data_IF_687843313750
#
_entry.id   IF_687843313750
#
_cell.length_a   1.000
_cell.length_b   1.000
_cell.length_c   1.000
_cell.angle_alpha   90.00
_cell.angle_beta   90.00
_cell.angle_gamma   90.00
#
_symmetry.space_group_name_H-M   'P 1'
#
loop_
_entity.id
_entity.type
_entity.pdbx_description
1 polymer ?
#
# COMPACT_ATOMS: atom_id res chain seq x y z
N UNK A 1 16.53 -32.32 83.97
CA UNK A 1 15.93 -32.96 82.50
C UNK A 1 14.89 -31.93 81.93
N UNK A 2 15.02 -31.55 80.66
CA UNK A 2 14.06 -30.19 80.06
C UNK A 2 14.69 -28.54 80.64
N UNK A 3 14.75 -28.13 79.77
CA UNK A 3 14.51 -27.61 78.42
C UNK A 3 15.53 -26.57 77.85
N UNK A 4 16.35 -26.41 76.51
CA UNK A 4 16.97 -25.08 75.84
C UNK A 4 15.66 -24.63 75.74
N UNK A 5 16.85 -22.83 75.91
CA UNK A 5 16.35 -22.26 74.36
C UNK A 5 17.63 -21.13 74.46
N UNK A 6 18.36 -21.36 73.64
CA UNK A 6 19.06 -20.23 72.71
C UNK A 6 18.46 -19.95 71.30
N UNK A 7 18.39 -18.45 71.99
CA UNK A 7 18.19 -17.79 70.58
C UNK A 7 19.35 -17.25 69.93
N UNK A 8 19.65 -17.70 68.85
CA UNK A 8 20.57 -17.59 67.84
C UNK A 8 20.52 -16.38 66.38
N UNK A 9 20.26 -15.40 66.70
CA UNK A 9 20.04 -14.33 65.48
C UNK A 9 20.75 -14.38 63.90
N UNK A 10 20.56 -15.19 63.20
CA UNK A 10 20.92 -15.22 61.50
C UNK A 10 20.68 -13.92 60.88
N UNK A 11 21.62 -13.12 60.80
CA UNK A 11 21.93 -11.86 60.18
C UNK A 11 21.81 -12.28 58.19
N UNK A 12 20.79 -12.00 57.77
CA UNK A 12 20.40 -12.50 56.13
C UNK A 12 21.04 -11.35 55.19
N UNK A 13 22.29 -11.35 54.60
CA UNK A 13 22.79 -10.60 53.34
C UNK A 13 21.95 -11.04 52.47
N UNK A 14 21.50 -9.96 51.83
CA UNK A 14 20.88 -10.40 50.43
C UNK A 14 21.97 -9.48 49.70
N UNK A 15 22.37 -10.32 48.80
CA UNK A 15 23.40 -9.48 47.52
C UNK A 15 22.67 -9.09 46.32
N UNK A 16 22.55 -8.01 46.18
CA UNK A 16 21.71 -7.43 44.82
C UNK A 16 22.79 -7.25 43.84
N UNK A 17 22.10 -8.66 43.21
CA UNK A 17 22.93 -8.83 41.52
C UNK A 17 22.27 -7.46 40.42
N UNK A 18 22.52 -6.26 40.27
CA UNK A 18 22.48 -5.52 39.09
C UNK A 18 22.75 -6.38 38.22
N UNK A 19 21.85 -6.88 37.12
CA UNK A 19 21.73 -7.34 36.13
C UNK A 19 21.76 -6.15 34.99
N UNK A 20 23.22 -5.87 34.92
CA UNK A 20 22.76 -4.32 33.46
C UNK A 20 22.32 -5.36 32.49
N UNK A 21 21.44 -5.13 31.98
CA UNK A 21 20.98 -5.80 30.62
C UNK A 21 21.54 -5.23 29.49
N UNK A 22 22.40 -6.30 29.19
CA UNK A 22 23.48 -5.90 28.06
C UNK A 22 21.97 -5.93 26.80
N UNK A 23 21.62 -5.17 26.27
CA UNK A 23 20.70 -4.86 25.31
C UNK A 23 21.74 -5.73 23.68
N UNK A 24 21.33 -6.15 23.20
CA UNK A 24 22.73 -6.49 22.42
C UNK A 24 21.37 -5.67 21.22
N UNK A 25 21.82 -5.43 20.41
CA UNK A 25 21.49 -4.49 19.14
C UNK A 25 21.65 -5.88 17.93
N UNK A 26 20.18 -6.99 18.18
CA UNK A 26 19.97 -7.26 16.60
C UNK A 26 20.08 -6.50 15.90
N UNK A 27 20.72 -6.70 14.25
CA UNK A 27 20.98 -5.90 13.54
C UNK A 27 19.30 -6.18 12.69
N UNK A 28 18.20 -6.03 13.29
CA UNK A 28 16.75 -5.87 12.22
C UNK A 28 16.98 -5.41 11.60
N UNK A 29 16.90 -5.98 10.34
CA UNK A 29 16.21 -5.58 9.00
C UNK A 29 14.80 -5.43 9.62
N UNK A 30 14.37 -4.14 9.18
CA UNK A 30 13.29 -3.15 9.48
C UNK A 30 12.75 -3.95 8.18
N UNK A 31 11.81 -4.51 8.44
CA UNK A 31 10.83 -4.71 7.20
C UNK A 31 10.17 -3.68 7.17
N UNK A 32 9.59 -3.00 5.87
CA UNK A 32 8.90 -1.89 5.73
C UNK A 32 7.78 -2.82 5.83
N UNK A 33 6.85 -1.91 6.79
CA UNK A 33 5.84 -2.23 7.44
C UNK A 33 4.65 -2.41 6.12
N UNK A 34 4.30 -3.72 5.75
CA UNK A 34 3.18 -4.09 4.65
C UNK A 34 1.73 -3.19 5.11
N UNK A 35 1.79 -2.79 6.21
CA UNK A 35 0.42 -1.86 6.77
C UNK A 35 0.63 -0.23 6.98
N UNK A 36 -0.28 -0.02 5.93
CA UNK A 36 -1.02 1.54 5.34
C UNK A 36 -2.08 2.22 6.25
N UNK A 37 -2.23 3.33 6.45
CA UNK A 37 -3.02 4.27 7.32
C UNK A 37 -3.79 5.25 6.64
N UNK A 38 -5.02 5.15 6.37
CA UNK A 38 -5.94 6.06 5.93
C UNK A 38 -6.25 7.14 6.89
N UNK A 39 -6.30 8.30 7.33
CA UNK A 39 -6.84 8.96 8.36
C UNK A 39 -8.56 9.36 7.54
N UNK A 40 -8.77 9.85 8.32
CA UNK A 40 -10.60 10.40 8.40
C UNK A 40 -10.66 11.21 7.89
N UNK A 41 -10.75 11.74 6.97
CA UNK A 41 -11.09 13.73 6.54
C UNK A 41 -12.75 14.20 6.71
N UNK A 42 -12.95 15.38 7.14
CA UNK A 42 -14.17 15.53 7.71
C UNK A 42 -15.57 16.63 6.56
N UNK A 43 -14.01 16.48 5.31
CA UNK A 43 -14.45 16.98 4.08
C UNK A 43 -14.01 16.45 3.16
N UNK A 44 -15.37 15.98 2.29
CA UNK A 44 -14.58 15.32 0.95
C UNK A 44 -14.37 15.73 -0.10
N UNK A 45 -12.92 15.24 -0.82
CA UNK A 45 -12.27 15.94 -1.81
C UNK A 45 -13.04 16.20 -2.98
N UNK A 46 -12.21 16.97 -3.55
CA UNK A 46 -12.74 17.53 -5.06
C UNK A 46 -11.85 16.82 -6.07
N UNK A 47 -12.28 15.54 -6.61
CA UNK A 47 -11.44 15.20 -7.39
C UNK A 47 -11.02 15.84 -9.08
N UNK A 48 -9.66 16.57 -8.93
CA UNK A 48 -9.13 17.30 -9.47
C UNK A 48 -8.35 17.07 -10.20
N UNK A 49 -7.46 16.26 -8.93
CA UNK A 49 -6.09 16.11 -9.21
C UNK A 49 -5.24 17.07 -8.92
N UNK A 50 -5.16 18.54 -8.58
CA UNK A 50 -4.61 19.51 -7.53
C UNK A 50 -4.40 19.29 -6.45
N UNK A 51 -4.82 17.84 -5.13
CA UNK A 51 -4.60 17.86 -4.32
C UNK A 51 -4.59 19.28 -3.02
N UNK A 52 -5.32 19.96 -3.35
CA UNK A 52 -5.47 21.15 -2.47
C UNK A 52 -5.63 21.39 -0.73
N UNK A 53 -7.03 19.71 -0.91
CA UNK A 53 -7.45 19.29 0.38
C UNK A 53 -6.97 19.26 1.64
N UNK A 54 -6.85 19.77 2.70
CA UNK A 54 -6.41 19.49 4.31
C UNK A 54 -6.32 18.00 4.68
N UNK A 55 -7.18 16.87 4.18
CA UNK A 55 -6.55 15.96 4.20
C UNK A 55 -5.07 15.42 3.64
N UNK A 56 -4.61 15.42 2.58
CA UNK A 56 -3.44 15.77 2.12
C UNK A 56 -2.67 16.48 2.37
N UNK A 57 -2.44 17.59 3.31
CA UNK A 57 -1.85 18.05 4.11
C UNK A 57 -1.19 17.31 5.02
N UNK A 58 -2.44 16.26 5.54
CA UNK A 58 -1.89 16.00 6.86
C UNK A 58 -1.81 14.38 6.96
N UNK A 59 -2.30 13.58 5.70
CA UNK A 59 -1.79 12.12 5.06
C UNK A 59 -0.23 12.11 5.16
N UNK A 60 0.10 11.07 5.57
CA UNK A 60 1.33 10.25 5.26
C UNK A 60 1.78 10.52 4.17
N UNK A 61 3.14 10.19 3.51
CA UNK A 61 3.74 9.90 2.18
C UNK A 61 3.79 8.32 2.30
N UNK A 62 3.28 7.12 1.34
CA UNK A 62 3.82 6.56 1.36
C UNK A 62 4.72 5.93 0.24
N UNK A 63 5.84 5.52 0.28
CA UNK A 63 6.63 4.84 -0.91
C UNK A 63 6.21 3.96 -2.02
N UNK A 64 6.25 4.50 -3.42
CA UNK A 64 5.79 3.24 -4.52
C UNK A 64 7.32 2.68 -5.33
N UNK A 65 8.08 2.60 -4.33
CA UNK A 65 9.32 1.77 -4.85
C UNK A 65 10.17 0.59 -5.13
N UNK A 66 8.90 -0.36 -5.17
CA UNK A 66 8.71 -1.65 -5.18
C UNK A 66 9.44 -2.28 -6.59
N UNK A 67 10.25 -2.31 -7.23
CA UNK A 67 10.04 -2.97 -8.80
C UNK A 67 9.48 -4.07 -8.53
N UNK A 68 8.60 -4.84 -9.50
CA UNK A 68 7.87 -5.98 -9.70
C UNK A 68 8.23 -6.56 -10.66
N UNK A 69 8.41 -5.74 -11.50
CA UNK A 69 8.91 -6.05 -12.84
C UNK A 69 9.54 -4.48 -13.45
N UNK A 70 10.89 -4.82 -14.28
CA UNK A 70 11.67 -6.23 -14.54
C UNK A 70 12.06 -6.76 -12.69
N UNK A 71 11.87 -7.82 -12.23
CA UNK A 71 12.38 -8.45 -10.87
C UNK A 71 13.88 -7.47 -10.36
N UNK A 72 13.30 -6.76 -9.42
CA UNK A 72 14.02 -5.63 -8.75
C UNK A 72 15.50 -5.44 -9.19
N UNK A 73 14.81 -4.85 -10.91
CA UNK A 73 15.80 -3.86 -11.71
C UNK A 73 16.45 -2.78 -10.95
N UNK A 74 17.47 -1.67 -11.40
CA UNK A 74 17.43 -0.67 -10.79
C UNK A 74 17.20 0.42 -11.56
N UNK A 75 15.51 1.13 -11.28
CA UNK A 75 15.06 2.23 -11.71
C UNK A 75 15.54 3.74 -11.24
N UNK A 76 16.61 4.19 -12.01
CA UNK A 76 16.68 5.82 -11.32
C UNK A 76 15.78 6.81 -11.45
N UNK A 77 15.96 7.06 -10.01
CA UNK A 77 14.68 7.90 -9.72
C UNK A 77 14.51 9.46 -10.44
N UNK A 78 15.57 9.33 -11.40
CA UNK A 78 14.90 10.77 -12.17
C UNK A 78 14.08 9.92 -13.57
N UNK A 79 14.28 8.57 -13.76
CA UNK A 79 12.92 7.99 -14.61
C UNK A 79 11.78 7.95 -13.67
N UNK A 80 11.79 7.52 -12.87
CA UNK A 80 10.10 6.99 -12.07
C UNK A 80 11.22 7.21 -11.11
N UNK A 81 9.98 8.05 -10.00
CA UNK A 81 9.26 7.92 -8.63
C UNK A 81 8.32 7.94 -8.31
N UNK A 82 8.04 6.53 -7.45
CA UNK A 82 6.52 6.88 -7.05
C UNK A 82 6.07 6.82 -5.68
N UNK A 83 4.92 7.80 -5.17
CA UNK A 83 4.49 7.58 -4.15
C UNK A 83 3.15 8.02 -3.47
N UNK A 84 2.45 7.85 -2.53
CA UNK A 84 1.31 7.84 -2.37
C UNK A 84 0.82 7.81 -1.22
N UNK A 85 -0.77 9.25 -0.64
CA UNK A 85 -0.97 8.94 0.45
C UNK A 85 -2.75 8.62 0.19
N UNK A 86 -3.08 8.48 1.39
CA UNK A 86 -4.48 8.06 1.75
C UNK A 86 -5.38 8.62 2.83
N UNK A 87 -6.54 8.67 2.50
CA UNK A 87 -7.56 9.20 3.34
C UNK A 87 -8.90 8.64 3.27
N UNK A 88 -9.66 9.11 4.05
CA UNK A 88 -11.34 7.98 3.76
C UNK A 88 -12.60 8.81 4.22
N UNK A 89 -13.51 8.88 4.34
CA UNK A 89 -14.91 9.33 4.99
C UNK A 89 -15.51 7.89 4.96
N UNK A 90 -16.94 8.04 5.22
CA UNK A 90 -17.75 6.92 5.68
C UNK A 90 -17.94 6.39 3.88
N UNK A 91 -18.05 6.71 3.07
CA UNK A 91 -18.13 6.73 1.75
C UNK A 91 -17.24 5.78 1.13
N UNK A 92 -16.32 6.55 1.29
CA UNK A 92 -15.25 6.26 0.10
C UNK A 92 -13.60 6.19 0.66
N UNK A 93 -12.88 5.36 -0.50
CA UNK A 93 -11.36 5.48 0.18
C UNK A 93 -11.01 6.32 -0.93
N UNK A 94 -9.93 7.68 -0.75
CA UNK A 94 -8.83 8.12 -1.63
C UNK A 94 -7.57 8.13 -1.45
N UNK A 95 -7.00 8.34 -2.88
CA UNK A 95 -5.65 8.08 -2.98
C UNK A 95 -5.55 9.35 -3.63
N UNK A 96 -3.93 9.67 -3.64
CA UNK A 96 -3.36 10.80 -4.06
C UNK A 96 -2.10 10.08 -4.40
N UNK A 97 -1.53 9.63 -6.02
CA UNK A 97 -0.42 9.43 -6.31
C UNK A 97 0.29 10.35 -7.09
N UNK A 98 1.61 10.33 -6.81
CA UNK A 98 2.41 11.07 -7.23
C UNK A 98 3.12 10.32 -8.13
N UNK A 99 3.34 10.32 -9.66
CA UNK A 99 4.29 9.41 -9.94
C UNK A 99 5.40 10.64 -11.46
N UNK A 100 6.59 10.64 -10.99
CA UNK A 100 7.36 10.88 -11.85
C UNK A 100 7.83 10.09 -13.05
N UNK A 101 7.35 10.53 -14.13
CA UNK A 101 7.04 9.78 -15.56
C UNK A 101 7.32 10.81 -16.77
N UNK A 102 8.45 10.95 -17.55
CA UNK A 102 8.52 11.48 -18.96
C UNK A 102 7.38 11.11 -19.93
N UNK A 103 6.56 10.42 -20.28
CA UNK A 103 4.90 10.15 -21.13
C UNK A 103 4.39 8.95 -20.93
N UNK A 104 3.52 9.82 -20.85
CA UNK A 104 2.07 9.07 -21.09
C UNK A 104 1.98 8.16 -22.48
N UNK A 105 1.71 6.74 -22.29
CA UNK A 105 1.37 5.92 -22.96
C UNK A 105 0.39 5.12 -23.10
N UNK A 106 -0.40 4.81 -24.32
CA UNK A 106 -1.31 4.13 -24.54
C UNK A 106 -1.45 3.25 -25.95
N UNK A 107 -1.16 2.30 -25.77
CA UNK A 107 -0.85 1.68 -27.36
C UNK A 107 -2.53 1.16 -28.24
N UNK A 108 -3.66 0.81 -27.13
CA UNK A 108 -4.39 0.06 -27.30
C UNK A 108 -5.89 0.73 -27.12
N UNK A 109 -6.34 1.41 -28.49
CA UNK A 109 -7.79 2.11 -28.74
C UNK A 109 -8.83 1.49 -27.74
N UNK A 110 -9.23 -0.04 -27.54
CA UNK A 110 -9.88 -0.68 -26.38
C UNK A 110 -9.51 -0.48 -25.39
N UNK A 111 -10.07 -0.59 -24.63
CA UNK A 111 -9.51 0.01 -22.72
C UNK A 111 -9.44 -1.86 -22.42
N UNK A 112 -10.30 -2.38 -22.90
CA UNK A 112 -9.78 -4.22 -22.29
C UNK A 112 -9.04 -5.01 -23.09
N UNK A 113 -8.27 -4.71 -23.93
CA UNK A 113 -6.95 -4.86 -24.93
C UNK A 113 -5.83 -4.36 -23.80
N UNK A 114 -5.10 -5.11 -23.04
CA UNK A 114 -3.45 -5.47 -22.80
C UNK A 114 -3.73 -4.19 -21.96
N UNK A 115 -4.43 -4.07 -21.39
CA UNK A 115 -4.81 -2.45 -20.72
C UNK A 115 -3.30 -2.48 -19.35
N UNK A 116 -3.03 -3.46 -19.14
CA UNK A 116 -2.00 -3.77 -18.44
C UNK A 116 -0.18 -3.53 -18.53
N UNK A 117 -0.16 -3.57 -19.43
CA UNK A 117 0.85 -3.39 -20.58
C UNK A 117 1.00 -1.55 -20.95
N UNK A 118 -0.45 -0.76 -20.69
CA UNK A 118 0.02 0.68 -20.62
C UNK A 118 0.18 1.66 -19.63
N UNK A 119 0.44 2.87 -19.49
CA UNK A 119 0.25 3.44 -18.27
C UNK A 119 -1.26 3.52 -17.66
N UNK A 120 -0.40 3.38 -16.47
CA UNK A 120 -1.66 2.98 -15.56
C UNK A 120 -1.66 2.87 -13.36
N UNK A 121 -2.51 3.39 -12.98
CA UNK A 121 -2.25 3.35 -11.95
C UNK A 121 -3.26 1.96 -11.32
N UNK A 122 -2.55 0.64 -10.52
CA UNK A 122 -2.81 -0.42 -10.25
C UNK A 122 -3.14 -0.04 -9.02
N UNK A 123 -4.42 -0.30 -8.66
CA UNK A 123 -5.23 -0.47 -7.14
C UNK A 123 -5.71 -1.63 -6.52
N UNK A 124 -5.17 -2.51 -5.94
CA UNK A 124 -5.67 -4.03 -5.70
C UNK A 124 -6.51 -3.99 -4.01
N UNK A 125 -7.32 -3.81 -4.42
CA UNK A 125 -7.90 -3.56 -2.64
C UNK A 125 -8.99 -4.90 -2.60
N UNK A 126 -9.12 -5.61 -1.21
CA UNK A 126 -9.97 -6.56 -0.78
C UNK A 126 -10.60 -5.61 0.43
N UNK A 127 -11.94 -5.82 0.35
CA UNK A 127 -12.53 -5.17 1.40
C UNK A 127 -12.48 -5.72 2.89
N UNK A 128 -12.53 -7.19 3.21
CA UNK A 128 -12.61 -7.59 4.39
C UNK A 128 -10.96 -8.01 4.85
N UNK A 129 -10.17 -7.87 3.81
CA UNK A 129 -8.86 -8.52 3.85
C UNK A 129 -8.86 -10.25 3.92
N UNK A 130 -9.95 -11.01 3.35
CA UNK A 130 -10.29 -12.36 3.38
C UNK A 130 -8.92 -13.00 2.22
N UNK A 131 -8.29 -12.00 1.81
CA UNK A 131 -7.01 -13.04 0.82
C UNK A 131 -7.89 -14.23 -0.16
N UNK A 132 -7.28 -14.78 -0.88
CA UNK A 132 -7.23 -15.51 -1.22
C UNK A 132 -7.51 -15.28 -3.63
N UNK A 133 -7.91 -16.47 -3.93
CA UNK A 133 -8.45 -16.23 -5.47
C UNK A 133 -9.44 -15.19 -6.36
N UNK A 134 -9.02 -14.14 -6.65
CA UNK A 134 -9.94 -13.24 -6.92
C UNK A 134 -10.66 -12.67 -8.27
N UNK A 135 -9.33 -13.42 -9.32
CA UNK A 135 -9.14 -13.46 -10.86
C UNK A 135 -10.36 -13.19 -11.70
N UNK A 136 -11.30 -13.93 -11.13
CA UNK A 136 -12.90 -14.23 -12.17
C UNK A 136 -13.46 -14.19 -11.11
N UNK A 137 -13.88 -13.50 -9.93
CA UNK A 137 -14.73 -13.32 -9.00
C UNK A 137 -14.57 -12.40 -8.20
N UNK A 138 -15.44 -12.07 -7.19
CA UNK A 138 -15.79 -10.43 -6.44
C UNK A 138 -14.89 -10.68 -5.18
N UNK A 139 -14.08 -11.25 -4.97
CA UNK A 139 -13.30 -11.41 -3.47
C UNK A 139 -12.81 -10.37 -3.45
N UNK A 140 -11.85 -9.70 -4.05
CA UNK A 140 -11.64 -8.53 -4.25
C UNK A 140 -11.11 -8.07 -5.81
N UNK A 141 -10.62 -7.24 -5.75
CA UNK A 141 -10.53 -5.82 -7.34
C UNK A 141 -9.24 -5.72 -7.10
N UNK A 142 -8.46 -5.81 -8.47
CA UNK A 142 -7.39 -5.24 -9.34
C UNK A 142 -7.78 -4.24 -10.51
N UNK A 143 -8.30 -3.18 -9.68
CA UNK A 143 -8.43 -2.13 -10.50
C UNK A 143 -7.39 -1.46 -11.54
N UNK A 144 -7.11 -1.63 -13.03
CA UNK A 144 -6.26 -0.80 -13.63
C UNK A 144 -6.86 0.71 -14.29
N UNK A 145 -6.36 1.79 -13.78
CA UNK A 145 -6.85 3.43 -13.81
C UNK A 145 -6.07 3.56 -14.86
N UNK A 146 -6.74 3.74 -16.09
CA UNK A 146 -5.97 3.65 -17.46
C UNK A 146 -5.78 5.63 -17.90
N UNK A 147 -5.01 6.25 -18.72
CA UNK A 147 -4.61 7.44 -18.91
C UNK A 147 -5.77 8.20 -19.04
N UNK A 148 -7.21 7.21 -19.72
CA UNK A 148 -8.11 7.99 -20.22
C UNK A 148 -9.52 8.33 -19.13
N UNK A 149 -9.18 7.16 -17.82
CA UNK A 149 -10.04 7.25 -17.01
C UNK A 149 -10.35 5.77 -17.07
N UNK A 150 -10.64 4.84 -17.76
CA UNK A 150 -11.31 3.78 -17.63
C UNK A 150 -10.57 2.95 -16.65
N UNK A 151 -11.41 2.62 -15.92
CA UNK A 151 -11.06 1.75 -14.81
C UNK A 151 -11.55 0.14 -15.02
N UNK A 152 -10.39 -0.63 -15.53
CA UNK A 152 -10.85 -2.22 -15.99
C UNK A 152 -9.84 -3.11 -14.79
N UNK A 153 -10.59 -3.72 -14.82
CA UNK A 153 -10.76 -5.29 -13.88
C UNK A 153 -11.60 -6.39 -14.64
N UNK A 154 -11.16 -7.68 -14.11
CA UNK A 154 -11.89 -9.38 -14.69
C UNK A 154 -13.33 -8.99 -13.92
N UNK A 155 -14.07 -9.54 -14.49
CA UNK A 155 -15.18 -9.92 -14.33
C UNK A 155 -15.33 -11.38 -14.19
N UNK A 156 -16.23 -12.24 -13.77
CA UNK A 156 -16.26 -13.70 -14.24
C UNK A 156 -16.23 -14.54 -15.58
N UNK A 157 -16.44 -13.26 -16.38
CA UNK A 157 -16.55 -14.08 -17.82
C UNK A 157 -15.18 -13.03 -18.67
N UNK A 158 -14.08 -12.81 -18.24
CA UNK A 158 -12.95 -11.67 -18.46
C UNK A 158 -13.37 -10.25 -18.42
N UNK A 159 -12.25 -9.53 -18.80
CA UNK A 159 -11.78 -7.90 -18.52
C UNK A 159 -13.05 -7.54 -18.85
N UNK A 160 -13.52 -6.32 -17.72
CA UNK A 160 -15.11 -5.56 -17.87
C UNK A 160 -14.54 -4.41 -17.12
N UNK A 161 -15.20 -2.77 -18.05
CA UNK A 161 -15.02 -1.66 -17.38
C UNK A 161 -15.51 -1.59 -16.04
N UNK A 162 -15.57 -1.29 -15.12
CA UNK A 162 -16.38 -0.69 -13.55
C UNK A 162 -15.46 0.50 -13.58
N UNK A 163 -16.04 1.73 -14.19
CA UNK A 163 -15.43 3.38 -14.20
C UNK A 163 -16.27 3.97 -13.51
N UNK A 164 -17.81 3.01 -12.57
CA UNK A 164 -18.51 3.74 -11.41
C UNK A 164 -17.91 3.33 -10.43
N UNK A 165 -17.25 2.55 -10.15
CA UNK A 165 -15.90 2.34 -8.96
C UNK A 165 -15.21 3.78 -8.66
N UNK A 166 -14.48 3.93 -9.76
CA UNK A 166 -13.44 4.98 -9.23
C UNK A 166 -13.54 6.25 -9.99
N UNK A 167 -13.85 7.21 -9.23
CA UNK A 167 -13.66 9.13 -10.34
C UNK A 167 -12.03 8.76 -10.01
N UNK A 168 -11.92 9.24 -11.39
CA UNK A 168 -9.99 10.29 -10.90
C UNK A 168 -9.81 11.05 -11.63
N UNK A 169 -9.02 11.60 -11.39
CA UNK A 169 -8.46 12.98 -12.03
C UNK A 169 -7.02 13.27 -12.03
N UNK A 170 -6.44 13.92 -13.30
CA UNK A 170 -5.09 13.90 -13.82
C UNK A 170 -4.34 15.14 -13.82
N UNK A 171 -3.43 15.64 -12.93
CA UNK A 171 -2.51 17.14 -13.67
C UNK A 171 -1.27 16.32 -14.05
N UNK A 172 -0.57 17.40 -15.01
CA UNK A 172 0.85 17.13 -15.03
C UNK A 172 1.57 18.65 -15.07
N UNK A 173 2.67 18.23 -13.78
CA UNK A 173 3.18 19.71 -13.74
C UNK A 173 5.20 18.91 -14.09
N UNK A 174 5.96 19.61 -15.38
CA UNK A 174 6.97 18.86 -15.33
C UNK A 174 6.57 17.79 -15.92
N UNK A 175 7.40 17.08 -15.70
CA UNK A 175 7.45 15.23 -15.34
C UNK A 175 6.37 14.69 -14.47
N UNK A 176 6.06 15.35 -13.77
CA UNK A 176 5.05 14.67 -12.29
C UNK A 176 3.69 14.82 -13.30
N UNK A 177 3.15 13.87 -12.96
CA UNK A 177 1.94 13.70 -12.93
C UNK A 177 1.05 13.09 -11.17
N UNK A 178 0.07 13.97 -11.12
CA UNK A 178 -0.77 13.52 -9.72
C UNK A 178 -1.67 13.41 -9.63
N UNK A 179 -2.18 11.95 -9.71
CA UNK A 179 -3.40 11.66 -9.84
C UNK A 179 -4.28 11.93 -8.83
N UNK A 180 -5.45 11.88 -8.48
CA UNK A 180 -6.16 12.01 -7.48
C UNK A 180 -7.80 10.51 -7.61
N UNK A 181 -8.07 9.74 -6.67
CA UNK A 181 -8.73 8.99 -6.88
C UNK A 181 -9.86 8.89 -5.39
N UNK A 182 -11.47 8.54 -6.29
CA UNK A 182 -12.13 8.50 -5.44
C UNK A 182 -12.42 7.24 -5.27
N UNK A 183 -12.47 6.58 -4.38
CA UNK A 183 -12.92 4.85 -4.58
C UNK A 183 -14.07 4.47 -3.68
N UNK A 184 -15.26 3.62 -4.53
CA UNK A 184 -16.66 2.99 -4.10
C UNK A 184 -16.07 1.93 -3.45
N UNK A 185 -15.87 1.50 -2.36
CA UNK A 185 -15.65 0.22 -1.65
C UNK A 185 -16.85 -0.98 -1.60
N UNK A 186 -16.47 -2.30 -2.27
CA UNK A 186 -17.87 -2.93 -2.11
C UNK A 186 -16.75 -4.07 -1.77
N UNK A 187 -17.74 -5.38 -0.97
CA UNK A 187 -17.66 -6.23 -0.58
C UNK A 187 -17.72 -7.70 -1.22
N UNK A 188 -17.53 -9.20 -1.08
CA UNK A 188 -17.46 -9.93 -1.55
C UNK A 188 -18.94 -10.51 -2.23
N UNK A 189 -19.54 -9.81 -1.85
CA UNK A 189 -21.40 -10.25 -2.53
C UNK A 189 -21.54 -9.59 -3.41
N UNK A 190 -20.36 -8.78 -4.30
CA UNK A 190 -20.79 -7.96 -5.29
C UNK A 190 -21.49 -8.79 -6.70
N UNK A 191 -22.29 -8.28 -7.82
CA UNK A 191 -22.42 -8.84 -8.56
C UNK A 191 -22.50 -8.14 -9.98
N UNK A 192 -21.55 -8.56 -10.58
CA UNK A 192 -21.37 -7.84 -11.84
C UNK A 192 -22.98 -7.65 -12.85
N UNK A 193 -22.94 -6.59 -13.12
CA UNK A 193 -24.11 -5.64 -13.99
C UNK A 193 -25.19 -5.94 -13.28
N UNK A 194 -25.07 -6.05 -12.22
CA UNK A 194 -26.48 -6.00 -10.59
C UNK A 194 -26.44 -4.53 -10.31
N UNK A 195 -27.19 -4.85 -9.45
CA UNK A 195 -27.30 -3.79 -8.31
C UNK A 195 -26.88 -3.75 -6.93
N UNK A 196 -25.60 -3.47 -6.99
CA UNK A 196 -24.65 -2.96 -5.66
C UNK A 196 -24.36 -1.88 -5.40
N UNK A 197 -24.52 -2.38 -3.59
CA UNK A 197 -24.20 -1.31 -2.45
C UNK A 197 -22.57 -0.85 -2.22
N UNK A 198 -22.45 -0.05 -2.65
CA UNK A 198 -20.87 0.43 -1.63
C UNK A 198 -21.05 0.03 -0.16
N UNK A 199 -19.94 -0.99 0.50
CA UNK A 199 -19.73 -0.57 2.05
C UNK A 199 -19.31 0.43 2.56
N UNK A 200 -20.26 0.87 3.98
CA UNK A 200 -19.59 2.29 4.66
C UNK A 200 -18.47 1.81 5.53
N UNK A 201 -17.58 2.84 5.08
CA UNK A 201 -16.19 2.64 5.66
C UNK A 201 -16.35 3.35 7.22
N UNK A 202 -15.24 2.37 7.98
CA UNK A 202 -15.70 2.57 9.18
C UNK A 202 -14.27 2.67 10.42
N UNK A 203 -13.97 3.61 11.16
CA UNK A 203 -13.05 3.21 12.40
C UNK A 203 -12.55 1.87 12.18
N UNK A 204 -11.20 1.91 12.12
CA UNK A 204 -10.84 0.03 12.53
C UNK A 204 -11.13 -0.97 11.01
N UNK A 205 -11.84 -0.48 10.33
CA UNK A 205 -11.88 -1.13 9.26
C UNK A 205 -10.71 -2.11 8.80
N UNK A 206 -10.27 -2.98 8.42
CA UNK A 206 -8.79 -3.49 7.80
C UNK A 206 -9.58 -4.10 6.43
N UNK A 207 -8.75 -3.99 5.44
CA UNK A 207 -8.99 -4.10 3.80
C UNK A 207 -8.04 -4.83 3.90
N UNK A 208 -7.63 -5.46 2.91
CA UNK A 208 -6.46 -5.66 1.70
C UNK A 208 -6.19 -4.92 1.37
N UNK A 209 -4.70 -3.84 0.81
CA UNK A 209 -4.47 -3.08 -0.11
C UNK A 209 -2.84 -3.06 -0.55
N UNK A 210 -2.81 -2.94 -1.78
CA UNK A 210 -1.69 -2.79 -2.39
C UNK A 210 -1.91 -1.60 -3.50
N UNK A 211 -0.95 -0.90 -4.21
CA UNK A 211 -0.86 -0.25 -5.18
C UNK A 211 -0.01 -0.21 -5.90
N UNK A 212 0.14 -0.50 -7.47
CA UNK A 212 1.70 -0.24 -8.23
C UNK A 212 1.01 0.84 -9.34
N UNK A 213 2.09 1.15 -9.89
CA UNK A 213 1.98 1.81 -11.63
C UNK A 213 2.82 1.20 -12.46
N UNK A 214 2.12 0.76 -13.74
CA UNK A 214 2.10 0.22 -14.71
C UNK A 214 3.20 1.47 -15.90
N UNK A 215 4.36 1.14 -15.78
CA UNK A 215 5.21 2.12 -16.83
C UNK A 215 5.38 1.62 -18.25
N UNK A 216 5.21 2.53 -18.84
CA UNK A 216 5.47 2.25 -20.56
C UNK A 216 5.92 3.49 -21.25
N UNK A 217 7.10 3.42 -22.24
CA UNK A 217 7.64 4.78 -22.74
C UNK A 217 7.26 4.43 -24.51
N UNK A 218 6.10 3.58 -24.68
CA UNK A 218 5.84 3.16 -25.63
C UNK A 218 5.96 1.82 -26.59
N UNK A 219 6.43 0.87 -26.09
CA UNK A 219 6.79 -0.63 -25.95
C UNK A 219 5.67 -1.30 -25.91
N UNK A 220 5.99 -2.64 -26.77
CA UNK A 220 4.23 -3.61 -26.84
C UNK A 220 4.18 -4.23 -25.52
N UNK A 221 4.94 -3.80 -24.18
CA UNK A 221 4.20 -4.52 -22.96
C UNK A 221 4.79 -3.18 -21.87
N UNK A 222 4.48 -3.54 -21.19
CA UNK A 222 5.15 -2.52 -19.80
C UNK A 222 6.27 -2.62 -19.33
N UNK A 223 6.98 -1.40 -19.66
CA UNK A 223 8.62 -1.99 -19.22
C UNK A 223 8.90 -1.67 -17.42
N UNK A 224 7.96 -1.07 -16.46
CA UNK A 224 7.85 -1.33 -15.48
C UNK A 224 6.88 -1.29 -14.90
N UNK A 225 6.83 -1.99 -13.35
CA UNK A 225 5.52 -2.33 -12.65
C UNK A 225 6.50 -2.10 -11.26
N UNK A 226 5.81 -1.08 -10.61
CA UNK A 226 6.28 -0.63 -9.17
C UNK A 226 5.17 -0.68 -8.43
N UNK A 227 5.53 -1.14 -7.19
CA UNK A 227 5.00 -1.27 -6.32
C UNK A 227 4.78 -0.76 -4.68
N UNK A 228 3.95 -0.56 -4.22
CA UNK A 228 3.91 0.10 -2.83
C UNK A 228 4.33 -0.97 -1.47
N UNK A 229 4.58 -2.34 -2.02
CA UNK A 229 5.33 -3.03 -0.86
C UNK A 229 5.78 -3.74 -1.62
N UNK A 230 7.17 -4.80 -0.61
CA UNK A 230 8.02 -5.76 -1.02
C UNK A 230 6.85 -7.56 -1.50
N UNK A 231 7.45 -7.78 -2.80
CA UNK A 231 6.69 -9.01 -3.05
C UNK A 231 8.11 -10.06 -3.70
N UNK A 232 7.99 -11.10 -2.83
CA UNK A 232 9.30 -11.83 -3.75
C UNK A 232 8.83 -12.43 -5.13
N UNK A 233 9.96 -12.64 -5.72
CA UNK A 233 9.76 -12.95 -7.41
C UNK A 233 8.94 -13.86 -7.78
N UNK A 234 8.57 -14.91 -7.20
CA UNK A 234 7.19 -15.09 -7.68
C UNK A 234 6.17 -15.04 -7.36
N UNK A 235 5.65 -14.46 -6.67
CA UNK A 235 4.49 -13.43 -6.68
C UNK A 235 4.69 -12.39 -7.27
N UNK A 236 5.51 -11.80 -7.69
CA UNK A 236 5.86 -10.38 -8.36
C UNK A 236 4.70 -9.31 -9.56
N UNK A 237 3.82 -10.86 -9.81
CA UNK A 237 3.27 -10.15 -10.68
C UNK A 237 1.83 -11.23 -10.77
N UNK A 238 1.80 -11.26 -9.27
CA UNK A 238 0.34 -12.36 -9.11
C UNK A 238 -0.76 -11.64 -7.91
N UNK A 239 -0.96 -10.63 -8.12
CA UNK A 239 -1.84 -9.25 -7.13
C UNK A 239 -2.90 -8.77 -8.00
N UNK A 240 -2.91 -9.53 -9.22
CA UNK A 240 -4.27 -9.36 -10.27
C UNK A 240 -4.75 -11.14 -10.01
N UNK A 241 -4.28 -11.56 -9.57
CA UNK A 241 -4.73 -13.25 -9.22
C UNK A 241 -4.88 -13.56 -7.46
N UNK A 242 -3.91 -13.08 -6.52
CA UNK A 242 -4.04 -13.47 -5.42
C UNK A 242 -4.37 -12.34 -4.52
N UNK A 243 -5.33 -12.07 -3.77
CA UNK A 243 -5.18 -11.20 -2.80
C UNK A 243 -4.62 -11.50 -1.21
N UNK A 244 -4.26 -12.51 -1.26
CA UNK A 244 -3.59 -13.27 -0.14
C UNK A 244 -1.99 -12.31 0.36
N UNK A 245 -1.78 -11.48 -1.29
CA UNK A 245 -0.23 -11.37 -1.09
C UNK A 245 -0.42 -9.60 -0.87
N UNK A 246 -1.66 -9.00 -0.73
CA UNK A 246 -1.96 -7.68 -0.62
C UNK A 246 -1.02 -7.02 0.95
N UNK A 247 -0.98 -6.00 0.90
CA UNK A 247 -0.77 -5.39 2.61
C UNK A 247 -1.88 -5.49 3.39
N UNK A 248 -1.95 -4.78 4.12
CA UNK A 248 -3.01 -4.35 4.95
C UNK A 248 -2.84 -2.67 5.23
N UNK A 249 -4.52 -2.20 4.48
CA UNK A 249 -4.80 -0.93 4.92
C UNK A 249 -5.81 -0.90 6.36
N UNK A 250 -5.33 0.24 7.29
CA UNK A 250 -6.00 0.33 8.31
C UNK A 250 -6.91 1.55 8.43
N UNK A 251 -8.01 1.92 8.77
CA UNK A 251 -9.06 3.35 8.76
C UNK A 251 -9.05 3.89 10.16
N UNK A 252 -8.38 4.98 10.05
CA UNK A 252 -8.23 5.63 11.49
C UNK A 252 -8.79 6.87 11.39
N UNK A 253 -9.10 7.54 12.50
CA UNK A 253 -10.41 8.58 12.71
C UNK A 253 -9.43 10.07 12.50
N UNK A 254 -7.88 9.75 13.69
CA UNK A 254 -6.91 10.58 13.65
C UNK A 254 -5.83 10.65 13.42
N UNK A 255 -4.66 11.25 12.32
CA UNK A 255 -3.30 11.19 12.04
C UNK A 255 -2.54 11.29 13.69
N UNK A 256 -1.56 10.34 13.36
CA UNK A 256 -1.28 9.78 15.01
C UNK A 256 -0.21 10.92 15.27
N UNK A 257 0.12 12.24 15.97
CA UNK A 257 0.94 13.79 16.46
C UNK A 257 2.12 13.66 15.93
N UNK A 258 2.65 14.79 15.16
CA UNK A 258 3.82 14.75 14.00
C UNK A 258 4.81 14.45 14.36
N UNK A 259 5.13 14.59 16.24
CA UNK A 259 6.23 13.62 16.39
C UNK A 259 6.47 11.90 16.38
N UNK A 260 6.00 11.09 15.87
CA UNK A 260 5.43 9.98 15.54
C UNK A 260 5.74 9.73 14.00
N UNK A 261 5.29 10.44 13.30
CA UNK A 261 5.62 11.01 11.50
C UNK A 261 7.01 10.85 11.33
N UNK A 262 8.03 11.71 12.16
CA UNK A 262 8.99 11.13 11.95
C UNK A 262 9.92 10.20 12.13
N UNK A 263 9.37 9.46 13.05
CA UNK A 263 9.87 7.75 13.11
C UNK A 263 9.62 6.99 11.86
N UNK A 264 8.02 7.01 11.39
CA UNK A 264 7.88 6.58 10.62
C UNK A 264 8.62 6.73 8.90
N UNK A 265 9.05 8.20 8.99
CA UNK A 265 9.78 8.91 7.89
C UNK A 265 10.92 7.74 7.84
N UNK A 266 11.54 8.02 8.96
CA UNK A 266 12.86 7.39 9.42
C UNK A 266 12.85 6.52 8.97
N UNK A 267 12.19 5.07 9.39
CA UNK A 267 12.08 3.74 8.83
C UNK A 267 12.34 3.98 7.18
N UNK A 268 11.74 4.74 7.00
CA UNK A 268 11.35 4.22 5.23
C UNK A 268 12.69 4.53 4.67
N UNK A 269 13.27 5.23 5.35
CA UNK A 269 14.56 6.20 4.69
C UNK A 269 15.83 5.69 4.84
N UNK A 270 15.88 3.88 5.34
CA UNK A 270 17.09 3.30 5.48
C UNK A 270 17.48 2.15 4.85
N UNK A 271 17.52 2.20 3.70
CA UNK A 271 18.11 1.30 2.68
C UNK A 271 19.40 1.02 3.07
N UNK A 272 18.99 -0.62 3.78
CA UNK A 272 20.19 -1.12 4.48
C UNK A 272 20.63 -2.72 3.17
N UNK A 273 21.33 -2.14 1.74
CA UNK A 273 22.06 -2.53 1.00
C UNK A 273 22.22 -4.15 1.97
N UNK A 274 21.74 -5.57 0.95
CA UNK A 274 22.50 -6.83 2.03
C UNK A 274 23.77 -6.76 1.68
N UNK A 275 24.83 -7.45 2.44
CA UNK A 275 26.31 -7.48 2.63
C UNK A 275 26.62 -8.54 1.81
N UNK A 276 27.63 -8.42 0.65
CA UNK A 276 27.66 -9.42 -0.01
C UNK A 276 28.37 -10.42 0.36
N UNK A 277 28.10 -11.97 0.39
CA UNK A 277 28.45 -12.61 1.51
C UNK A 277 29.73 -13.10 1.09
N UNK A 278 31.02 -13.16 2.21
CA UNK A 278 32.14 -13.69 1.57
C UNK A 278 31.94 -15.15 1.08
N UNK A 279 32.33 -15.36 -0.02
CA UNK A 279 32.59 -16.95 -0.47
C UNK A 279 33.47 -17.36 0.68
N UNK A 280 33.67 -18.64 0.86
CA UNK A 280 34.75 -19.61 1.09
C UNK A 280 35.14 -20.30 0.04
#
# INVERSE_FOLDING_TARGET
>A
MFKNLFYNTFTLFILLYSSADVFGIENGTTAVSDTFYAYKTSTTPTIDGMALEACWENAAWYPMSNVWLPYNDQVDSTDFYGRFKLAWDENRLYLLVEVTDDSLYDGHTDPLQNYWDDDCVELFLDEDQSGGNHQYNFNAFAYHVGIAFDVVDYATSGPATFNDHIQAARVKQGDKYTWELSVKVFDDSYEFEGENTPVELAHNKKMGFSLAYCDNDGSNSRENFIGSKYLPQSKSNNSYIDASIFGKLILKDTSVPSSQKTYDQLRNKVIMYPNPVSNN
#
